data_IF_180059193145
#
_entry.id   IF_180059193145
#
_cell.length_a   1.000
_cell.length_b   1.000
_cell.length_c   1.000
_cell.angle_alpha   90.00
_cell.angle_beta   90.00
_cell.angle_gamma   90.00
#
_symmetry.space_group_name_H-M   'P 1'
#
loop_
_entity.id
_entity.type
_entity.pdbx_description
1 polymer ?
#
# COMPACT_ATOMS: atom_id res chain seq x y z
N UNK A 1 0.41 8.62 -13.55
CA UNK A 1 0.64 7.18 -12.50
C UNK A 1 1.82 7.94 -11.25
N UNK A 2 1.83 8.35 -10.39
CA UNK A 2 2.85 8.66 -9.53
C UNK A 2 3.17 7.19 -8.24
N UNK A 3 4.60 7.28 -8.17
CA UNK A 3 5.23 6.32 -7.13
C UNK A 3 6.00 6.46 -6.24
N UNK A 4 5.84 6.15 -5.05
CA UNK A 4 6.84 6.61 -4.23
C UNK A 4 7.62 5.24 -3.22
N UNK A 5 8.07 5.30 -2.67
CA UNK A 5 8.65 4.32 -1.20
C UNK A 5 8.15 4.78 0.03
N UNK A 6 8.01 3.78 0.86
CA UNK A 6 7.51 4.10 2.28
C UNK A 6 8.46 3.19 2.80
N UNK A 7 8.49 3.53 4.36
CA UNK A 7 9.23 2.82 5.29
C UNK A 7 10.60 1.86 4.75
N UNK A 8 11.55 3.15 4.55
CA UNK A 8 12.78 2.63 4.41
C UNK A 8 13.00 2.18 3.34
N UNK A 9 11.86 1.99 2.28
CA UNK A 9 11.99 1.41 1.01
C UNK A 9 11.67 -0.04 0.91
N UNK A 10 10.66 -1.05 2.44
CA UNK A 10 10.14 -1.91 2.26
C UNK A 10 8.99 -1.75 1.22
N UNK A 11 8.01 -0.70 0.72
CA UNK A 11 6.86 -0.40 0.51
C UNK A 11 7.11 -0.14 -0.78
N UNK A 12 6.84 -0.18 -2.10
CA UNK A 12 6.33 0.87 -3.14
C UNK A 12 5.05 0.84 -3.77
N UNK A 13 4.96 2.24 -3.45
CA UNK A 13 3.52 2.26 -3.47
C UNK A 13 2.87 3.57 -4.73
N UNK A 14 2.15 2.92 -5.78
CA UNK A 14 1.92 3.53 -6.63
C UNK A 14 0.82 4.07 -6.82
N UNK A 15 0.26 5.18 -6.42
CA UNK A 15 -0.75 6.26 -7.02
C UNK A 15 -1.53 5.93 -8.54
N UNK A 16 -2.93 5.77 -8.62
CA UNK A 16 -3.36 5.84 -9.76
C UNK A 16 -4.66 7.24 -10.02
N UNK A 17 -4.86 7.27 -10.59
CA UNK A 17 -6.01 8.24 -11.08
C UNK A 17 -5.84 9.36 -9.75
N UNK A 18 -4.82 9.86 -9.61
CA UNK A 18 -5.39 11.31 -8.53
C UNK A 18 -5.77 10.44 -7.25
N UNK A 19 -4.89 8.99 -6.39
CA UNK A 19 -5.46 8.82 -5.29
C UNK A 19 -6.63 7.43 -5.77
N UNK A 20 -7.36 7.85 -6.40
CA UNK A 20 -8.17 6.89 -6.55
C UNK A 20 -8.04 5.33 -6.54
N UNK A 21 -6.93 4.80 -6.53
CA UNK A 21 -6.47 3.51 -6.84
C UNK A 21 -4.86 3.85 -5.72
N UNK A 22 -4.54 2.59 -5.45
CA UNK A 22 -2.96 2.29 -4.94
C UNK A 22 -3.04 0.40 -5.40
N UNK A 23 -1.55 0.15 -5.54
CA UNK A 23 -0.91 -0.66 -5.89
C UNK A 23 0.39 -0.57 -4.60
N UNK A 24 0.24 -1.97 -4.08
CA UNK A 24 1.17 -1.64 -2.57
C UNK A 24 2.20 -2.76 -3.01
N UNK A 25 3.79 -2.51 -2.93
CA UNK A 25 4.08 -3.93 -4.05
C UNK A 25 5.60 -3.89 -2.50
N UNK A 26 5.21 -5.30 -1.96
CA UNK A 26 6.43 -5.33 -0.55
C UNK A 26 7.63 -5.97 -1.65
N UNK A 27 8.77 -5.00 -1.37
CA UNK A 27 10.17 -5.14 -2.20
C UNK A 27 10.95 -6.35 -2.21
N UNK A 28 10.50 -6.61 -0.34
CA UNK A 28 11.35 -8.13 -0.04
C UNK A 28 10.83 -9.48 -0.72
N UNK A 29 9.43 -9.53 -1.16
CA UNK A 29 8.86 -10.74 -1.30
C UNK A 29 8.39 -10.33 -3.24
N UNK A 30 8.22 -9.50 -3.60
CA UNK A 30 7.71 -9.02 -4.49
C UNK A 30 6.05 -9.17 -4.64
N UNK A 31 5.41 -9.40 -3.86
CA UNK A 31 4.35 -9.26 -3.28
C UNK A 31 2.97 -8.11 -3.60
N UNK A 32 2.21 -7.80 -4.14
CA UNK A 32 1.85 -6.69 -4.14
C UNK A 32 0.35 -6.87 -4.06
N UNK A 33 -0.58 -6.04 -3.76
CA UNK A 33 -1.81 -5.53 -3.18
C UNK A 33 -2.08 -4.76 -3.87
N UNK A 34 -3.80 -4.58 -4.34
CA UNK A 34 -4.23 -3.63 -5.12
C UNK A 34 -5.93 -3.18 -4.58
N UNK A 35 -5.62 -1.96 -4.25
CA UNK A 35 -7.33 -1.20 -3.65
C UNK A 35 -7.03 -0.03 -4.49
N UNK A 36 -8.79 0.10 -4.35
CA UNK A 36 -9.78 1.06 -5.18
C UNK A 36 -10.27 1.46 -4.90
N UNK A 37 -10.76 2.71 -4.91
CA UNK A 37 -12.11 3.13 -4.39
C UNK A 37 -12.47 3.18 -2.71
N UNK A 38 -13.18 2.99 -1.85
CA UNK A 38 -13.42 2.56 -0.45
C UNK A 38 -12.53 2.29 0.04
N UNK A 39 -11.99 1.07 -0.46
CA UNK A 39 -11.00 0.22 -0.08
C UNK A 39 -9.28 0.82 -0.26
N UNK A 40 -9.23 1.81 -0.95
CA UNK A 40 -7.96 2.67 -0.86
C UNK A 40 -8.06 3.77 -0.59
N UNK A 41 -8.91 4.15 -0.33
CA UNK A 41 -9.18 5.72 1.57
C UNK A 41 -8.95 4.84 2.38
N UNK A 42 -9.49 3.45 2.91
CA UNK A 42 -9.62 3.01 4.04
C UNK A 42 -8.03 2.62 4.72
N UNK A 43 -7.13 1.53 3.12
CA UNK A 43 -6.14 1.74 3.27
C UNK A 43 -5.54 2.74 3.89
N UNK A 44 -5.06 4.20 3.01
CA UNK A 44 -4.31 5.06 3.26
C UNK A 44 -4.93 5.73 4.68
N UNK A 45 -6.19 5.26 5.31
CA UNK A 45 -6.06 6.10 6.80
C UNK A 45 -5.87 5.08 7.47
N UNK A 46 -6.03 3.99 7.53
CA UNK A 46 -5.46 3.05 8.37
C UNK A 46 -3.62 2.70 8.46
N UNK A 47 -3.28 3.09 7.65
CA UNK A 47 -1.71 3.40 7.31
C UNK A 47 -1.18 4.47 7.53
N UNK A 48 -2.24 5.32 8.00
CA UNK A 48 -1.63 7.17 8.43
C UNK A 48 -0.62 7.51 7.19
N UNK A 49 -1.20 7.41 5.71
CA UNK A 49 -0.96 8.21 4.66
C UNK A 49 0.14 7.10 4.39
N UNK A 50 0.17 6.09 4.62
CA UNK A 50 1.59 4.92 4.05
C UNK A 50 2.77 4.93 4.85
N UNK A 51 2.79 6.01 5.90
CA UNK A 51 3.68 5.96 7.01
C UNK A 51 3.99 4.22 8.11
N UNK A 52 2.82 3.87 7.93
CA UNK A 52 3.16 2.96 8.99
C UNK A 52 3.23 1.76 8.35
N UNK A 53 4.59 1.20 8.67
CA UNK A 53 5.05 -0.14 8.10
C UNK A 53 3.96 -1.07 8.91
N UNK A 54 3.97 -1.42 9.87
CA UNK A 54 3.03 -2.39 10.83
C UNK A 54 1.52 -2.17 10.19
N UNK A 55 1.22 -1.30 9.96
CA UNK A 55 -0.05 -1.79 9.45
C UNK A 55 0.16 -1.79 7.47
N UNK A 56 0.71 -1.74 7.08
CA UNK A 56 1.10 -2.02 5.83
C UNK A 56 1.00 -3.98 5.97
N UNK A 57 1.84 -4.31 6.84
CA UNK A 57 2.15 -5.57 6.81
C UNK A 57 1.01 -6.55 7.25
N UNK A 58 0.09 -5.82 8.14
CA UNK A 58 -1.11 -6.39 8.26
C UNK A 58 -1.94 -6.75 6.91
N UNK A 59 -1.99 -5.80 6.15
CA UNK A 59 -2.84 -6.43 5.30
C UNK A 59 -2.18 -7.10 4.17
N UNK A 60 -0.73 -7.23 4.35
CA UNK A 60 -0.07 -8.08 3.36
C UNK A 60 -0.51 -9.80 4.32
N UNK A 61 -0.07 -9.71 5.53
CA UNK A 61 -0.61 -10.83 6.28
C UNK A 61 -1.87 -11.12 6.00
N UNK A 62 -3.33 -10.71 6.53
CA UNK A 62 -4.54 -10.71 6.35
C UNK A 62 -4.62 -11.62 4.76
N UNK A 63 -4.38 -10.53 3.81
CA UNK A 63 -4.58 -11.17 2.46
C UNK A 63 -4.04 -12.60 1.78
N UNK A 64 -2.99 -12.75 2.59
CA UNK A 64 -1.77 -13.96 2.15
C UNK A 64 -2.11 -15.35 2.64
N UNK A 65 -2.72 -14.78 3.81
CA UNK A 65 -3.05 -15.82 5.29
C UNK A 65 -4.32 -16.66 5.26
#
# INVERSE_FOLDING_TARGET
MMQFTCCEGAYLIKSHGNGWAYEVVDQATGASLWFQDDGAHQFRADTGDFESAERIRDYFDLLEG
#
